data_IF_746696648126
#
_entry.id   IF_746696648126
#
_cell.length_a   1.000
_cell.length_b   1.000
_cell.length_c   1.000
_cell.angle_alpha   90.00
_cell.angle_beta   90.00
_cell.angle_gamma   90.00
#
_symmetry.space_group_name_H-M   'P 1'
#
loop_
_entity.id
_entity.type
_entity.pdbx_description
1 polymer ?
#
# COMPACT_ATOMS: atom_id res chain seq x y z
N UNK A 1 -15.99 33.87 -10.71
CA UNK A 1 -15.61 34.04 -9.25
C UNK A 1 -15.71 33.26 -8.05
N UNK A 2 -16.55 32.99 -7.66
CA UNK A 2 -16.70 31.49 -6.70
C UNK A 2 -15.44 30.23 -6.67
N UNK A 3 -15.04 29.84 -8.15
CA UNK A 3 -14.27 28.51 -8.20
C UNK A 3 -12.81 29.33 -7.34
N UNK A 4 -12.25 29.93 -7.84
CA UNK A 4 -11.10 31.10 -7.99
C UNK A 4 -11.38 30.92 -6.06
N UNK A 5 -11.89 31.51 -5.57
CA UNK A 5 -11.79 32.00 -4.12
C UNK A 5 -11.67 29.96 -3.34
N UNK A 6 -12.64 29.49 -3.49
CA UNK A 6 -12.19 28.25 -3.45
C UNK A 6 -11.07 27.31 -3.54
N UNK A 7 -10.80 27.86 -4.52
CA UNK A 7 -9.28 27.42 -5.29
C UNK A 7 -8.00 27.74 -4.40
N UNK A 8 -8.27 29.23 -4.08
CA UNK A 8 -7.44 29.90 -3.31
C UNK A 8 -7.35 29.78 -1.97
N UNK A 9 -8.89 29.25 -1.15
CA UNK A 9 -8.44 29.05 -0.07
C UNK A 9 -8.40 27.60 0.48
N UNK A 10 -8.54 26.63 -0.72
CA UNK A 10 -7.74 24.95 -0.14
C UNK A 10 -6.46 25.26 -0.59
N UNK A 11 -6.13 26.34 -1.53
CA UNK A 11 -4.48 26.27 -0.77
C UNK A 11 -3.92 26.60 0.34
N UNK A 12 -4.30 28.03 0.76
CA UNK A 12 -4.15 28.48 1.85
C UNK A 12 -4.19 27.41 3.31
N UNK A 13 -5.16 26.51 2.79
CA UNK A 13 -5.08 25.56 4.04
C UNK A 13 -4.07 24.26 4.02
N UNK A 14 -4.13 23.92 2.80
CA UNK A 14 -2.71 23.07 2.68
C UNK A 14 -1.88 23.87 3.05
N UNK A 15 -0.94 24.85 2.60
CA UNK A 15 -0.28 25.83 2.56
C UNK A 15 0.09 25.98 4.54
N UNK A 16 -0.64 25.77 4.95
CA UNK A 16 -0.52 26.05 6.54
C UNK A 16 -0.71 24.83 7.56
N UNK A 17 -0.94 23.42 6.68
CA UNK A 17 -0.86 22.06 7.21
C UNK A 17 0.48 21.58 6.97
N UNK A 18 0.88 21.75 5.76
CA UNK A 18 2.44 21.64 5.42
C UNK A 18 3.44 22.36 6.01
N UNK A 19 3.42 23.72 6.67
CA UNK A 19 4.19 24.22 7.08
C UNK A 19 4.65 23.94 8.76
N UNK A 20 3.13 22.92 9.54
CA UNK A 20 3.49 22.59 10.44
C UNK A 20 4.29 21.13 10.65
N UNK A 21 5.45 20.78 10.79
CA UNK A 21 6.08 19.98 11.29
C UNK A 21 5.58 19.19 11.52
N UNK A 22 5.18 18.79 12.98
CA UNK A 22 4.64 17.96 13.88
C UNK A 22 3.23 17.00 12.63
N UNK A 23 2.20 17.83 11.65
CA UNK A 23 1.47 17.20 10.79
C UNK A 23 2.31 16.02 9.96
N UNK A 24 3.56 16.36 9.27
CA UNK A 24 3.92 15.93 8.36
C UNK A 24 4.74 14.51 8.80
N UNK A 25 5.52 14.66 10.51
CA UNK A 25 6.19 13.98 11.19
C UNK A 25 4.86 12.64 11.04
N UNK A 26 3.60 13.06 11.68
CA UNK A 26 2.40 12.09 12.31
C UNK A 26 2.28 11.44 11.14
N UNK A 27 2.31 11.94 10.28
CA UNK A 27 1.81 11.80 8.64
C UNK A 27 2.66 10.56 7.94
N UNK A 28 4.05 10.57 8.31
CA UNK A 28 4.81 9.97 7.92
C UNK A 28 4.81 8.75 9.29
N UNK A 29 4.75 8.92 10.24
CA UNK A 29 4.41 7.52 11.21
C UNK A 29 3.30 7.14 11.11
N UNK A 30 2.08 7.55 10.86
CA UNK A 30 1.18 7.13 9.79
C UNK A 30 0.93 6.38 9.35
N UNK A 31 1.77 6.79 7.90
CA UNK A 31 1.99 5.86 6.66
C UNK A 31 2.91 4.83 6.74
N UNK A 32 3.92 4.74 7.56
CA UNK A 32 4.77 3.75 7.67
C UNK A 32 3.96 2.70 8.60
N UNK A 33 3.79 3.02 9.77
CA UNK A 33 2.66 1.65 10.49
C UNK A 33 1.83 0.92 9.27
N UNK A 34 1.20 1.74 8.08
CA UNK A 34 0.01 1.24 7.86
C UNK A 34 0.94 0.39 6.40
N UNK A 35 2.16 0.31 6.13
CA UNK A 35 2.81 -0.20 5.63
C UNK A 35 3.59 -1.14 6.40
N UNK A 36 2.86 -2.34 7.63
CA UNK A 36 3.69 -3.32 7.55
C UNK A 36 4.18 -4.37 6.91
N UNK A 37 5.45 -4.97 6.45
CA UNK A 37 5.50 -6.07 5.81
C UNK A 37 6.10 -6.62 6.35
N UNK A 38 6.01 -6.80 7.43
CA UNK A 38 6.79 -8.48 8.44
C UNK A 38 6.09 -9.45 8.34
N UNK A 39 4.87 -9.45 7.79
CA UNK A 39 3.94 -10.39 7.74
C UNK A 39 4.25 -11.19 6.39
N UNK A 40 4.61 -10.31 5.47
CA UNK A 40 4.81 -11.41 4.34
C UNK A 40 6.24 -11.01 4.17
N UNK A 41 6.93 -10.69 4.80
CA UNK A 41 8.48 -11.38 4.19
C UNK A 41 8.80 -12.52 5.32
N UNK A 42 7.76 -12.74 6.01
CA UNK A 42 7.90 -14.00 7.37
C UNK A 42 7.18 -15.11 6.26
N UNK A 43 5.91 -15.03 5.76
CA UNK A 43 5.63 -15.67 4.45
C UNK A 43 6.59 -16.04 3.76
N UNK A 44 7.21 -15.06 2.86
CA UNK A 44 8.31 -15.75 1.66
C UNK A 44 9.26 -16.58 2.39
N UNK A 45 9.74 -16.35 3.52
CA UNK A 45 10.63 -17.08 4.09
C UNK A 45 10.01 -18.41 4.85
N UNK A 46 9.38 -18.32 5.03
CA UNK A 46 8.13 -19.82 5.35
C UNK A 46 8.24 -20.44 4.11
N UNK A 47 7.53 -20.09 3.39
CA UNK A 47 7.32 -20.93 1.67
C UNK A 47 8.82 -21.28 0.75
N UNK A 48 10.17 -20.23 1.22
CA UNK A 48 10.83 -20.89 0.54
C UNK A 48 11.90 -21.53 1.63
N UNK A 49 11.82 -21.73 2.51
CA UNK A 49 11.95 -23.09 3.30
C UNK A 49 10.88 -24.17 3.32
N UNK A 50 9.96 -24.29 3.16
CA UNK A 50 9.16 -25.13 2.85
C UNK A 50 9.55 -26.03 1.39
N UNK A 51 9.48 -24.77 0.36
CA UNK A 51 9.76 -25.14 -1.10
C UNK A 51 11.17 -26.09 -0.75
N UNK A 52 12.36 -25.31 0.15
CA UNK A 52 13.64 -26.22 -0.55
C UNK A 52 13.72 -27.73 0.59
N UNK A 53 12.79 -27.68 1.69
CA UNK A 53 12.68 -29.04 2.05
C UNK A 53 11.60 -29.92 1.09
N UNK A 54 10.67 -29.86 0.29
CA UNK A 54 9.88 -30.55 -0.66
C UNK A 54 10.96 -30.97 -1.36
N UNK A 55 11.29 -29.70 -2.41
CA UNK A 55 12.72 -30.63 -3.22
C UNK A 55 13.78 -31.68 -2.59
N UNK A 56 14.19 -31.22 -1.76
CA UNK A 56 15.05 -32.20 -0.82
C UNK A 56 14.21 -33.66 -0.64
N UNK A 57 13.22 -33.75 -0.55
CA UNK A 57 12.02 -34.96 -0.32
C UNK A 57 12.25 -35.54 -1.28
N UNK A 58 11.76 -34.94 -2.76
CA UNK A 58 11.19 -35.17 -4.03
C UNK A 58 12.96 -35.77 -4.79
N UNK A 59 14.00 -35.31 -4.26
CA UNK A 59 15.34 -35.79 -5.05
C UNK A 59 16.12 -36.61 -4.60
N UNK A 60 15.20 -36.99 -2.78
CA UNK A 60 15.78 -38.39 -2.40
C UNK A 60 14.92 -39.17 -2.97
N UNK A 61 13.26 -39.13 -2.77
CA UNK A 61 12.74 -39.93 -3.84
C UNK A 61 12.82 -40.57 -5.26
N UNK A 62 13.26 -39.55 -5.85
CA UNK A 62 13.98 -39.48 -7.43
C UNK A 62 15.34 -40.95 -6.91
N UNK A 63 16.11 -40.35 -6.41
CA UNK A 63 17.58 -41.40 -6.29
C UNK A 63 16.90 -43.01 -5.73
N UNK A 64 16.47 -42.78 -4.52
CA UNK A 64 15.70 -43.97 -4.00
C UNK A 64 14.59 -45.16 -5.60
N UNK A 65 14.18 -44.56 -6.63
CA UNK A 65 13.09 -45.08 -7.39
C UNK A 65 14.70 -45.79 -8.29
N UNK A 66 15.74 -44.55 -8.76
CA UNK A 66 16.78 -45.17 -9.66
C UNK A 66 17.79 -46.20 -8.66
N UNK A 67 17.30 -46.62 -7.65
CA UNK A 67 18.10 -47.63 -6.51
C UNK A 67 17.28 -48.88 -6.89
N UNK A 68 15.83 -48.83 -7.49
CA UNK A 68 15.15 -50.09 -7.83
C UNK A 68 15.93 -51.33 -8.16
N UNK A 69 16.17 -52.47 -8.20
CA UNK A 69 17.41 -53.70 -8.77
C UNK A 69 15.65 -53.84 -9.91
N UNK A 70 16.56 -54.05 -11.06
CA UNK A 70 15.19 -54.70 -11.99
C UNK A 70 15.02 -55.63 -12.02
N UNK A 71 15.81 -56.99 -11.27
CA UNK A 71 15.44 -58.64 -10.65
C UNK A 71 14.50 -58.77 -9.49
N UNK A 72 14.34 -57.46 -9.15
CA UNK A 72 13.90 -57.40 -7.76
C UNK A 72 12.13 -57.59 -7.68
N UNK A 73 11.58 -58.71 -7.35
CA UNK A 73 10.53 -59.24 -7.74
C UNK A 73 9.36 -58.49 -7.21
N UNK A 74 9.45 -57.45 -6.83
CA UNK A 74 8.39 -56.46 -6.23
C UNK A 74 8.56 -54.45 -7.23
N UNK A 75 9.59 -54.87 -8.07
CA UNK A 75 10.15 -53.84 -8.61
C UNK A 75 8.92 -53.06 -8.86
N UNK A 76 8.56 -53.33 -9.98
CA UNK A 76 7.23 -52.38 -10.36
C UNK A 76 6.38 -51.99 -9.55
N UNK A 77 6.02 -52.48 -8.81
CA UNK A 77 4.84 -52.44 -7.42
C UNK A 77 5.20 -51.12 -6.66
N UNK A 78 6.66 -51.59 -6.30
CA UNK A 78 7.22 -50.63 -5.88
C UNK A 78 7.92 -49.00 -6.52
N UNK A 79 8.13 -49.23 -7.41
CA UNK A 79 8.41 -48.27 -8.83
C UNK A 79 6.93 -47.27 -8.71
N UNK A 80 5.53 -47.73 -8.92
CA UNK A 80 4.17 -47.31 -9.19
C UNK A 80 3.75 -46.50 -7.50
N UNK A 81 4.11 -47.07 -6.46
CA UNK A 81 4.04 -46.50 -5.24
C UNK A 81 4.73 -45.46 -5.00
N UNK A 82 6.49 -45.47 -5.45
CA UNK A 82 7.16 -44.06 -5.30
C UNK A 82 6.72 -43.33 -6.09
N UNK A 83 6.48 -43.54 -7.51
CA UNK A 83 6.02 -42.48 -8.57
C UNK A 83 4.63 -41.72 -8.08
N UNK A 84 3.95 -42.16 -7.14
CA UNK A 84 2.48 -41.63 -7.09
C UNK A 84 3.00 -40.78 -6.17
N UNK A 85 4.14 -41.28 -4.97
CA UNK A 85 4.15 -40.07 -3.62
C UNK A 85 4.91 -39.13 -4.56
N UNK A 86 5.61 -39.31 -6.12
CA UNK A 86 6.59 -38.14 -6.50
C UNK A 86 5.65 -37.38 -6.78
N UNK A 87 4.53 -37.40 -7.44
CA UNK A 87 4.19 -36.75 -7.79
C UNK A 87 3.12 -36.16 -6.73
N UNK A 88 2.81 -36.72 -5.63
CA UNK A 88 2.17 -35.62 -4.67
C UNK A 88 2.70 -34.49 -4.01
N UNK A 89 4.64 -35.19 -4.08
CA UNK A 89 5.06 -33.86 -3.64
C UNK A 89 5.58 -32.85 -4.76
N UNK A 90 5.26 -33.25 -6.24
CA UNK A 90 5.24 -32.14 -7.41
C UNK A 90 4.15 -31.08 -7.26
N UNK A 91 2.93 -32.05 -6.63
CA UNK A 91 1.70 -30.91 -6.60
C UNK A 91 1.84 -30.27 -5.41
N UNK A 92 2.71 -30.28 -4.00
CA UNK A 92 3.09 -29.73 -3.26
C UNK A 92 4.23 -28.80 -3.46
N UNK A 93 5.24 -29.00 -4.20
CA UNK A 93 6.09 -28.04 -4.57
C UNK A 93 5.30 -26.90 -5.40
N UNK A 94 4.60 -27.06 -6.69
CA UNK A 94 3.56 -26.30 -7.03
C UNK A 94 3.16 -25.13 -6.60
N UNK A 95 2.24 -25.69 -5.25
CA UNK A 95 1.33 -24.97 -4.42
C UNK A 95 2.18 -23.75 -3.75
N UNK A 96 3.56 -24.92 -3.05
CA UNK A 96 4.46 -24.02 -2.65
C UNK A 96 4.98 -22.54 -3.37
N UNK A 97 5.57 -22.86 -4.79
CA UNK A 97 5.87 -22.05 -5.88
C UNK A 97 4.53 -20.85 -5.83
N UNK A 98 3.38 -21.40 -5.87
CA UNK A 98 2.32 -20.49 -6.28
C UNK A 98 1.89 -19.53 -5.39
N UNK A 99 2.29 -19.76 -4.03
CA UNK A 99 2.05 -19.03 -2.37
C UNK A 99 3.19 -18.49 -2.25
N UNK A 100 4.78 -18.89 -2.95
CA UNK A 100 5.95 -17.84 -2.71
C UNK A 100 5.35 -16.29 -3.77
N UNK A 101 5.19 -16.86 -5.18
CA UNK A 101 4.79 -15.99 -6.32
C UNK A 101 3.69 -14.62 -5.77
N UNK A 102 2.61 -15.80 -4.77
CA UNK A 102 1.69 -14.38 -4.67
C UNK A 102 2.66 -13.64 -3.34
N UNK A 103 2.56 -14.08 -2.75
CA UNK A 103 3.78 -13.30 -1.51
C UNK A 103 4.82 -12.44 -2.42
N UNK A 104 5.34 -13.00 -3.08
CA UNK A 104 6.38 -11.95 -3.71
C UNK A 104 5.64 -10.55 -4.05
N UNK A 105 4.70 -10.87 -5.34
CA UNK A 105 4.04 -9.64 -6.00
C UNK A 105 3.75 -8.84 -5.03
N UNK A 106 2.92 -9.46 -3.49
CA UNK A 106 1.84 -8.45 -2.66
C UNK A 106 3.65 -7.82 -1.92
N UNK A 107 4.63 -8.26 -1.64
CA UNK A 107 5.78 -7.51 -1.29
C UNK A 107 5.95 -6.34 -1.93
N UNK A 108 5.99 -6.43 -3.60
CA UNK A 108 6.38 -5.68 -4.64
C UNK A 108 5.09 -4.19 -4.51
N UNK A 109 3.82 -4.95 -4.33
CA UNK A 109 2.99 -3.81 -4.39
C UNK A 109 2.75 -2.90 -3.50
N UNK A 110 3.31 -3.27 -1.94
CA UNK A 110 3.83 -2.78 -0.90
C UNK A 110 4.62 -2.22 -0.67
N UNK A 111 5.47 -2.12 -1.36
CA UNK A 111 6.84 -1.70 -1.38
C UNK A 111 6.47 -0.21 -2.82
N UNK A 112 6.05 -0.64 -3.48
CA UNK A 112 5.64 0.30 -4.55
C UNK A 112 4.54 1.76 -4.18
N UNK A 113 3.76 0.99 -3.28
CA UNK A 113 2.74 2.02 -2.56
C UNK A 113 3.55 2.88 -1.52
N UNK A 114 4.20 2.65 -0.79
CA UNK A 114 5.37 3.03 0.07
C UNK A 114 6.44 3.95 -0.49
N UNK A 115 6.81 3.80 -1.94
CA UNK A 115 7.58 4.59 -2.77
C UNK A 115 6.54 6.13 -2.84
N UNK A 116 5.68 5.27 -3.54
CA UNK A 116 4.76 6.91 -3.89
C UNK A 116 4.13 7.44 -2.38
N UNK A 117 3.97 6.99 -1.79
CA UNK A 117 3.92 7.96 0.05
C UNK A 117 5.26 8.88 0.02
N UNK A 118 6.02 8.29 -0.03
CA UNK A 118 7.32 8.92 0.64
C UNK A 118 6.94 10.13 -0.74
N UNK A 119 7.13 9.90 -2.26
CA UNK A 119 7.31 11.29 -2.86
C UNK A 119 6.14 11.83 -2.43
N UNK A 120 4.83 11.40 -2.47
CA UNK A 120 4.31 12.54 -2.05
C UNK A 120 4.48 13.45 -0.88
N UNK A 121 4.95 12.84 0.21
CA UNK A 121 5.56 13.64 1.75
C UNK A 121 6.75 14.36 1.21
N UNK A 122 7.28 14.05 0.15
CA UNK A 122 8.48 14.85 -0.18
C UNK A 122 7.78 16.36 -1.25
N UNK A 123 6.66 16.04 -1.93
CA UNK A 123 5.93 17.13 -2.79
C UNK A 123 5.24 18.11 -1.61
N UNK A 124 4.78 17.14 -0.42
CA UNK A 124 3.98 17.83 0.56
C UNK A 124 5.29 18.81 1.35
N UNK A 125 6.38 18.15 2.01
CA UNK A 125 7.34 19.26 2.35
C UNK A 125 8.02 20.12 1.73
N UNK A 126 8.17 19.89 0.44
CA UNK A 126 8.58 21.07 -1.34
C UNK A 126 7.05 22.05 -1.28
N UNK A 127 6.38 21.98 -0.63
CA UNK A 127 4.92 22.38 -1.37
C UNK A 127 5.38 24.00 -1.88
N UNK A 128 5.60 24.45 -0.52
CA UNK A 128 5.82 26.27 -0.82
C UNK A 128 6.69 26.69 -1.85
N UNK A 129 7.84 26.01 -2.06
CA UNK A 129 8.77 26.58 -2.86
C UNK A 129 8.23 25.86 -4.59
N UNK A 130 7.59 24.84 -4.35
CA UNK A 130 7.34 23.93 -5.99
C UNK A 130 6.08 24.94 -6.28
N UNK A 131 5.03 25.07 -5.37
CA UNK A 131 3.96 25.90 -5.91
C UNK A 131 4.32 27.69 -6.20
N UNK A 132 4.62 28.33 -6.00
CA UNK A 132 4.82 29.35 -5.84
C UNK A 132 6.16 29.66 -7.44
N UNK A 133 6.65 28.49 -7.83
CA UNK A 133 7.17 28.57 -9.22
C UNK A 133 6.02 27.83 -10.05
N UNK A 134 4.98 27.32 -10.10
CA UNK A 134 4.36 26.55 -10.93
C UNK A 134 3.23 27.94 -11.66
N UNK A 135 3.27 27.29 -12.91
CA UNK A 135 1.89 28.06 -13.70
C UNK A 135 0.97 28.00 -13.16
N UNK A 136 0.02 28.13 -13.61
CA UNK A 136 -2.10 28.24 -13.28
C UNK A 136 -2.50 26.50 -13.27
N UNK A 137 -1.46 25.79 -15.10
CA UNK A 137 -1.95 25.06 -15.11
C UNK A 137 -1.40 23.74 -14.35
N UNK A 138 0.08 23.39 -14.19
CA UNK A 138 0.49 22.74 -13.34
C UNK A 138 0.26 22.75 -11.59
N UNK A 139 -0.15 24.06 -11.82
CA UNK A 139 -0.84 24.19 -9.94
C UNK A 139 -2.27 23.44 -9.64
N UNK A 140 -3.10 23.34 -10.80
CA UNK A 140 -4.05 23.04 -10.94
C UNK A 140 -4.06 21.11 -10.91
N UNK A 141 -3.06 20.20 -11.79
CA UNK A 141 -2.46 18.85 -11.76
C UNK A 141 -2.01 18.62 -10.18
N UNK A 142 -1.18 19.75 -10.05
CA UNK A 142 -0.47 19.25 -8.53
C UNK A 142 -1.90 19.14 -7.06
N UNK A 143 -2.76 19.67 -7.52
CA UNK A 143 -4.32 20.26 -6.38
C UNK A 143 -5.06 18.36 -6.81
N UNK A 144 -5.25 18.31 -8.09
CA UNK A 144 -5.80 16.79 -8.96
C UNK A 144 -4.81 16.05 -8.18
N UNK A 145 -3.01 16.01 -8.27
CA UNK A 145 -2.97 14.71 -7.74
C UNK A 145 -2.74 14.55 -6.37
N UNK A 146 -3.05 15.78 -5.53
CA UNK A 146 -2.92 15.42 -3.74
C UNK A 146 -3.76 15.55 -3.50
N UNK A 147 -5.03 16.40 -3.98
CA UNK A 147 -6.30 16.37 -3.61
C UNK A 147 -7.33 15.26 -3.98
N UNK A 148 -8.24 14.26 -2.92
CA UNK A 148 -9.03 13.39 -3.70
C UNK A 148 -10.43 14.37 -3.92
N UNK A 149 -10.66 15.17 -2.64
CA UNK A 149 -12.05 15.37 -2.58
C UNK A 149 -11.66 17.02 -1.59
N UNK A 150 -12.81 17.85 -1.98
CA UNK A 150 -12.89 18.72 -0.82
C UNK A 150 -14.56 18.77 -0.67
N UNK A 151 -14.83 19.17 0.23
CA UNK A 151 -16.20 19.42 1.45
C UNK A 151 -16.24 20.88 1.58
N UNK A 152 -17.42 21.28 1.23
CA UNK A 152 -18.04 22.59 1.10
C UNK A 152 -18.72 22.89 2.00
N UNK A 153 -18.80 24.07 2.41
CA UNK A 153 -19.60 24.56 3.63
C UNK A 153 -20.97 24.56 3.04
N UNK A 154 -22.48 24.30 3.50
CA UNK A 154 -23.73 24.77 2.33
C UNK A 154 -23.61 26.36 2.50
N UNK A 155 -24.38 26.83 1.54
CA UNK A 155 -24.38 28.44 1.19
C UNK A 155 -25.05 29.10 2.08
N UNK A 156 -25.32 28.78 3.29
CA UNK A 156 -25.94 29.56 4.52
C UNK A 156 -25.34 29.62 5.04
N UNK A 157 -24.47 28.05 5.42
CA UNK A 157 -23.15 28.52 5.84
C UNK A 157 -22.11 29.25 5.66
N UNK A 158 -21.79 29.33 4.84
CA UNK A 158 -20.67 30.19 3.81
C UNK A 158 -20.58 31.59 4.25
N UNK A 159 -21.32 32.23 4.29
CA UNK A 159 -22.19 33.49 4.92
C UNK A 159 -21.51 34.01 6.48
N UNK A 160 -22.16 32.56 7.50
CA UNK A 160 -21.51 33.00 8.88
C UNK A 160 -20.04 32.47 9.32
N UNK A 161 -19.84 31.55 8.73
CA UNK A 161 -18.23 31.02 8.95
C UNK A 161 -17.12 31.64 7.79
N UNK A 162 -17.73 32.52 7.06
CA UNK A 162 -16.76 33.45 6.37
C UNK A 162 -15.44 32.75 5.19
N UNK A 163 -16.20 31.10 5.42
CA UNK A 163 -15.13 30.06 4.30
C UNK A 163 -16.10 29.15 3.45
N UNK A 164 -15.72 28.16 2.52
CA UNK A 164 -15.91 27.67 1.75
C UNK A 164 -15.61 27.07 1.98
N UNK A 165 -14.75 26.12 2.42
CA UNK A 165 -14.13 24.93 2.61
C UNK A 165 -13.90 24.35 4.26
N UNK A 166 -15.03 23.70 3.76
CA UNK A 166 -14.99 22.48 5.49
C UNK A 166 -14.20 21.72 6.02
N UNK A 167 -13.69 20.32 4.94
CA UNK A 167 -12.68 19.78 4.92
C UNK A 167 -11.94 19.10 3.53
N UNK A 168 -10.64 18.62 3.60
CA UNK A 168 -9.95 18.40 2.16
C UNK A 168 -9.41 16.83 3.16
N UNK A 169 -9.74 16.57 1.64
CA UNK A 169 -9.62 14.91 1.90
C UNK A 169 -8.33 14.38 0.42
N UNK A 170 -6.82 14.27 1.27
CA UNK A 170 -6.22 14.40 0.39
C UNK A 170 -5.43 12.95 -0.45
N UNK A 171 -5.11 12.15 -1.10
CA UNK A 171 -5.07 11.16 -2.20
C UNK A 171 -3.37 10.38 -1.68
N UNK A 172 -3.66 9.46 -0.84
CA UNK A 172 -2.18 8.53 -0.64
C UNK A 172 -2.75 7.54 -1.26
N UNK A 173 -1.62 6.71 -2.22
CA UNK A 173 -1.47 5.41 -2.90
C UNK A 173 -1.88 4.06 -1.37
N UNK A 174 -2.54 4.86 -0.62
CA UNK A 174 -3.32 3.40 0.72
C UNK A 174 -4.46 3.58 0.66
N UNK A 175 -5.30 2.54 0.24
CA UNK A 175 -6.34 2.45 0.59
C UNK A 175 -7.21 3.35 1.92
N UNK A 176 -6.46 4.55 2.36
CA UNK A 176 -7.02 5.01 3.23
C UNK A 176 -6.93 6.58 2.98
N UNK A 177 -7.84 7.18 3.04
CA UNK A 177 -8.54 8.51 3.10
C UNK A 177 -7.90 9.42 3.96
N UNK A 178 -7.05 10.81 3.95
CA UNK A 178 -6.51 11.07 4.90
C UNK A 178 -7.86 12.90 5.28
N UNK A 179 -8.41 12.49 6.59
CA UNK A 179 -9.81 13.79 6.28
C UNK A 179 -9.15 15.13 7.04
N UNK A 180 -8.54 16.06 6.59
CA UNK A 180 -8.37 17.59 7.15
C UNK A 180 -9.39 18.40 8.14
N UNK A 181 -9.96 18.06 8.90
CA UNK A 181 -11.22 19.21 9.75
C UNK A 181 -10.51 20.37 10.23
N UNK A 182 -10.99 21.52 9.70
CA UNK A 182 -10.94 23.03 9.83
C UNK A 182 -11.56 23.32 11.18
N UNK A 183 -11.13 24.01 12.06
CA UNK A 183 -12.39 24.42 13.67
C UNK A 183 -12.47 25.89 13.57
N UNK A 184 -13.21 26.41 13.98
CA UNK A 184 -14.16 27.59 13.65
C UNK A 184 -12.83 29.26 13.40
N UNK A 185 -11.86 28.61 14.41
CA UNK A 185 -10.91 29.16 14.34
C UNK A 185 -9.71 29.24 13.56
N UNK A 186 -9.83 28.75 12.56
CA UNK A 186 -8.85 28.14 11.52
C UNK A 186 -6.94 27.63 12.28
N UNK A 187 -6.92 27.65 13.27
CA UNK A 187 -5.75 27.54 14.03
C UNK A 187 -4.84 25.90 14.33
N UNK A 188 -6.14 24.94 14.58
CA UNK A 188 -6.14 23.78 14.88
C UNK A 188 -6.37 22.55 13.60
N UNK A 189 -5.62 21.66 13.41
CA UNK A 189 -5.71 20.81 12.84
C UNK A 189 -6.54 19.19 13.59
N UNK A 190 -7.38 19.41 14.44
CA UNK A 190 -8.31 17.97 15.03
C UNK A 190 -8.41 17.46 14.56
N UNK A 191 -7.75 16.18 14.50
CA UNK A 191 -8.11 14.92 13.69
C UNK A 191 -8.02 14.55 12.16
N UNK A 192 -6.78 14.20 11.79
CA UNK A 192 -6.83 12.95 11.41
C UNK A 192 -7.33 11.86 10.95
N UNK A 193 -8.43 11.99 10.32
CA UNK A 193 -9.37 10.36 10.40
C UNK A 193 -8.62 9.63 9.38
N UNK A 194 -8.34 8.99 9.17
CA UNK A 194 -7.43 7.45 8.59
C UNK A 194 -9.39 6.90 8.39
N UNK A 195 -10.39 6.83 7.25
CA UNK A 195 -11.18 6.45 7.09
C UNK A 195 -10.86 4.67 6.50
N UNK A 196 -10.64 3.65 6.59
CA UNK A 196 -10.68 2.94 5.89
C UNK A 196 -11.82 2.42 5.44
N UNK A 197 -12.05 2.04 4.39
CA UNK A 197 -13.22 1.45 3.05
C UNK A 197 -13.58 0.21 3.80
N UNK A 198 -14.32 0.08 4.45
CA UNK A 198 -14.95 -1.21 4.96
C UNK A 198 -15.72 -1.55 3.30
N UNK A 199 -15.23 -2.57 2.57
CA UNK A 199 -16.32 -2.93 1.75
C UNK A 199 -17.28 -3.92 1.72
N UNK A 200 -18.83 -3.47 1.62
CA UNK A 200 -19.49 -4.23 1.49
C UNK A 200 -19.83 -5.19 0.54
#
# INVERSE_FOLDING_TARGET
MVASQVEDEVMEYTRKIVRNPQFIKDLQEKVMTAVDMTEVENDITAYKNQLSALQRSRDSLERDIDRIAPDDKYAERRRADMTRRLNDLYDQIYKAEDLLQESMMKKATLESNQMSVQSMIGILSSFDAIYDRMNAAERRDLVKYLISEVELFPREEQKTQKRFVKAIAYKFPIEQKVLTQFDECGASVETVVLMSKKDK
#
